data_IF_216722953784
#
_entry.id   IF_216722953784
#
_cell.length_a   1.000
_cell.length_b   1.000
_cell.length_c   1.000
_cell.angle_alpha   90.00
_cell.angle_beta   90.00
_cell.angle_gamma   90.00
#
_symmetry.space_group_name_H-M   'P 1'
#
loop_
_entity.id
_entity.type
_entity.pdbx_description
1 polymer ?
#
# COMPACT_ATOMS: atom_id res chain seq x y z
N UNK A 1 3.10 34.51 -14.96
CA UNK A 1 2.01 33.14 -15.66
C UNK A 1 1.88 32.12 -14.80
N UNK A 2 0.99 32.59 -13.72
CA UNK A 2 0.73 31.85 -12.33
C UNK A 2 -0.11 30.83 -12.37
N UNK A 3 0.73 29.81 -12.56
CA UNK A 3 0.45 28.45 -12.21
C UNK A 3 -0.94 27.91 -11.41
N UNK A 4 -2.17 28.29 -11.39
CA UNK A 4 -3.62 27.58 -10.86
C UNK A 4 -3.12 26.85 -10.14
N UNK A 5 -2.67 26.82 -8.41
CA UNK A 5 -2.99 26.50 -7.05
C UNK A 5 -4.58 26.26 -7.01
N UNK A 6 -5.59 25.94 -7.53
CA UNK A 6 -7.07 26.47 -7.43
C UNK A 6 -7.06 24.91 -7.03
N UNK A 7 -6.73 23.58 -7.59
CA UNK A 7 -7.37 22.02 -8.22
C UNK A 7 -6.83 21.30 -6.58
N UNK A 8 -6.30 21.59 -5.60
CA UNK A 8 -5.71 21.01 -4.80
C UNK A 8 -6.41 21.57 -2.83
N UNK A 9 -7.21 22.59 -2.71
CA UNK A 9 -7.62 22.90 -1.58
C UNK A 9 -8.49 22.33 -1.16
N UNK A 10 -9.30 21.41 -2.05
CA UNK A 10 -10.10 20.09 -0.87
C UNK A 10 -9.53 19.38 -0.39
N UNK A 11 -8.47 18.93 -1.23
CA UNK A 11 -7.65 17.85 -0.17
C UNK A 11 -6.47 18.20 0.68
N UNK A 12 -6.19 19.23 0.92
CA UNK A 12 -5.28 19.83 1.69
C UNK A 12 -6.25 19.97 3.09
N UNK A 13 -7.60 20.83 2.87
CA UNK A 13 -7.98 20.63 3.78
C UNK A 13 -8.94 20.24 4.66
N UNK A 14 -9.17 18.83 3.98
CA UNK A 14 -9.54 17.26 4.44
C UNK A 14 -8.41 17.21 5.52
N UNK A 15 -6.57 16.94 4.68
CA UNK A 15 -6.10 16.17 5.68
C UNK A 15 -5.70 17.07 7.24
N UNK A 16 -5.81 18.47 6.99
CA UNK A 16 -5.50 19.02 8.18
C UNK A 16 -6.62 18.85 9.22
N UNK A 17 -7.75 18.23 8.61
CA UNK A 17 -8.80 18.62 9.55
C UNK A 17 -8.67 17.38 10.24
N UNK A 18 -8.68 16.48 9.34
CA UNK A 18 -8.76 14.84 10.18
C UNK A 18 -6.95 14.69 11.41
N UNK A 19 -6.13 15.54 10.28
CA UNK A 19 -4.72 15.20 11.57
C UNK A 19 -4.62 15.98 12.55
N UNK A 20 -6.38 17.21 12.98
CA UNK A 20 -5.94 17.76 13.80
C UNK A 20 -7.34 17.55 14.69
N UNK A 21 -7.83 16.78 14.34
CA UNK A 21 -9.02 16.85 14.96
C UNK A 21 -8.45 15.95 16.64
N UNK A 22 -9.76 16.63 16.96
CA UNK A 22 -9.60 16.10 18.76
C UNK A 22 -10.63 14.92 19.07
N UNK A 23 -9.95 13.78 19.19
CA UNK A 23 -10.94 12.78 19.10
C UNK A 23 -11.90 13.49 20.66
N UNK A 24 -13.36 13.16 20.46
CA UNK A 24 -14.19 13.29 21.41
C UNK A 24 -14.11 12.29 22.56
N UNK A 25 -13.90 11.60 22.43
CA UNK A 25 -13.86 10.20 23.23
C UNK A 25 -12.82 10.22 24.11
N UNK A 26 -11.57 10.58 23.91
CA UNK A 26 -10.05 10.44 24.59
C UNK A 26 -9.49 12.42 24.93
N UNK A 27 -10.26 12.77 23.71
CA UNK A 27 -9.65 14.30 24.15
C UNK A 27 -8.50 14.75 23.14
N UNK A 28 -8.12 13.68 22.99
CA UNK A 28 -6.84 13.82 22.41
C UNK A 28 -6.50 13.71 20.91
N UNK A 29 -6.20 14.49 20.35
CA UNK A 29 -6.02 15.26 19.29
C UNK A 29 -5.31 14.05 18.38
N UNK A 30 -5.77 13.87 17.33
CA UNK A 30 -4.94 12.66 16.76
C UNK A 30 -3.55 12.61 16.34
N UNK A 31 -3.26 13.69 15.69
CA UNK A 31 -1.91 13.64 15.48
C UNK A 31 -0.85 13.65 16.80
N UNK A 32 -1.36 13.47 18.01
CA UNK A 32 -0.90 12.97 18.85
C UNK A 32 -1.30 11.73 19.41
N UNK A 33 -2.11 11.15 19.06
CA UNK A 33 -2.33 9.92 19.63
C UNK A 33 -1.33 8.45 18.96
N UNK A 34 -0.75 7.68 20.15
CA UNK A 34 -0.30 6.81 19.40
C UNK A 34 -0.75 5.79 19.27
N UNK A 35 -2.12 5.43 19.43
CA UNK A 35 -2.98 4.29 18.43
C UNK A 35 -2.69 4.80 17.43
N UNK A 36 -2.43 5.51 16.85
CA UNK A 36 -2.30 5.78 15.04
C UNK A 36 -1.04 5.01 14.96
N UNK A 37 -0.67 4.31 13.98
CA UNK A 37 0.32 3.44 13.17
C UNK A 37 1.13 4.89 12.49
N UNK A 38 0.20 5.38 11.53
CA UNK A 38 0.95 5.41 10.39
C UNK A 38 -0.30 6.13 9.43
N UNK A 39 -0.21 7.34 8.86
CA UNK A 39 -0.69 8.14 7.43
C UNK A 39 -0.69 7.55 6.21
N UNK A 40 -1.66 7.09 5.62
CA UNK A 40 -1.75 6.98 4.23
C UNK A 40 -2.17 8.23 3.40
N UNK A 41 -1.60 8.19 2.60
CA UNK A 41 -1.64 9.53 1.86
C UNK A 41 -2.81 8.91 0.61
N UNK A 42 -2.57 8.10 0.08
CA UNK A 42 -3.95 7.83 -0.71
C UNK A 42 -4.04 5.94 -0.88
N UNK A 43 -5.10 5.76 -0.95
CA UNK A 43 -5.38 3.79 -1.48
C UNK A 43 -4.69 4.21 -2.94
N UNK A 44 -4.18 3.28 -3.50
CA UNK A 44 -3.68 2.80 -4.80
C UNK A 44 -4.12 4.03 -5.77
N UNK A 45 -2.65 5.12 -5.84
CA UNK A 45 -3.39 5.82 -6.71
C UNK A 45 -2.51 5.49 -8.03
N UNK A 46 -2.95 5.95 -9.05
CA UNK A 46 -2.91 5.93 -10.27
C UNK A 46 -2.96 6.99 -10.87
N UNK A 47 -1.68 7.33 -12.22
CA UNK A 47 -2.12 8.64 -13.10
C UNK A 47 -1.89 7.90 -14.49
N UNK A 48 -2.82 7.49 -15.09
CA UNK A 48 -2.36 6.78 -16.07
C UNK A 48 -2.12 7.80 -17.11
N UNK A 49 -2.93 9.11 -17.23
CA UNK A 49 -2.35 9.67 -18.40
C UNK A 49 -1.17 10.47 -18.21
N UNK A 50 -0.16 9.91 -17.26
CA UNK A 50 1.13 10.22 -17.45
C UNK A 50 1.86 9.16 -16.47
N UNK A 51 2.16 8.12 -17.61
CA UNK A 51 3.16 7.21 -17.57
C UNK A 51 4.54 7.68 -17.23
N UNK A 52 5.02 8.97 -17.48
CA UNK A 52 6.17 9.17 -16.94
C UNK A 52 6.55 9.29 -15.33
N UNK A 53 4.96 9.65 -15.03
CA UNK A 53 5.04 9.49 -12.81
C UNK A 53 5.65 10.63 -12.52
N UNK A 54 5.91 11.52 -13.33
CA UNK A 54 6.47 12.81 -12.84
C UNK A 54 4.94 13.57 -11.96
N UNK A 55 3.54 13.52 -12.64
CA UNK A 55 2.82 14.11 -11.99
C UNK A 55 2.77 13.61 -10.55
N UNK A 56 2.16 12.42 -10.36
CA UNK A 56 1.86 12.15 -9.27
C UNK A 56 3.29 11.91 -8.09
N UNK A 57 4.29 11.94 -8.69
CA UNK A 57 5.68 12.15 -7.50
C UNK A 57 5.88 13.38 -7.48
N UNK A 58 4.96 14.58 -8.20
CA UNK A 58 5.46 16.13 -7.64
C UNK A 58 4.26 15.74 -6.70
N UNK A 59 3.18 15.50 -6.34
CA UNK A 59 1.88 15.66 -5.91
C UNK A 59 2.42 14.72 -4.43
N UNK A 60 3.02 13.55 -4.85
CA UNK A 60 3.50 12.61 -3.47
C UNK A 60 4.30 13.50 -2.92
N UNK A 61 5.22 14.50 -3.03
CA UNK A 61 6.45 15.41 -2.33
C UNK A 61 5.35 16.21 -1.75
N UNK A 62 4.37 17.15 -2.48
CA UNK A 62 3.70 18.16 -2.02
C UNK A 62 3.07 17.85 -1.10
N UNK A 63 2.69 16.45 -0.44
CA UNK A 63 1.70 16.02 0.63
C UNK A 63 2.35 15.60 1.17
N UNK A 64 3.02 15.09 1.11
CA UNK A 64 3.97 14.53 2.54
C UNK A 64 4.60 15.21 3.45
N UNK A 65 4.86 16.29 2.31
CA UNK A 65 5.75 17.46 3.06
C UNK A 65 4.69 18.18 3.89
N UNK A 66 3.68 18.60 3.60
CA UNK A 66 2.27 19.25 4.21
C UNK A 66 2.00 18.33 5.40
N UNK A 67 1.90 16.58 5.15
CA UNK A 67 0.99 15.87 6.18
C UNK A 67 2.36 15.98 7.42
N UNK A 68 3.72 16.00 6.92
CA UNK A 68 4.84 16.01 8.04
C UNK A 68 4.70 17.35 8.91
N UNK A 69 4.54 18.64 7.91
CA UNK A 69 4.36 19.67 8.48
C UNK A 69 3.67 19.68 9.61
N UNK A 70 1.97 18.85 9.80
CA UNK A 70 1.72 19.37 10.78
C UNK A 70 1.74 18.18 11.91
N UNK A 71 1.98 16.66 11.30
CA UNK A 71 2.10 15.97 12.49
C UNK A 71 3.95 15.00 11.78
N UNK A 72 4.49 15.77 12.80
CA UNK A 72 5.76 14.72 12.45
C UNK A 72 6.25 13.57 13.61
N UNK A 73 5.19 13.37 14.47
CA UNK A 73 5.17 12.18 14.72
C UNK A 73 4.84 10.94 14.54
N UNK A 74 3.97 11.08 13.53
CA UNK A 74 3.47 9.49 12.99
C UNK A 74 4.46 9.08 12.14
N UNK A 75 4.16 8.01 11.37
CA UNK A 75 4.85 7.48 10.16
C UNK A 75 3.72 7.84 8.94
N UNK A 76 4.59 8.02 7.82
CA UNK A 76 4.03 8.40 6.55
C UNK A 76 3.75 6.93 5.81
N UNK A 77 2.85 6.81 5.04
CA UNK A 77 3.33 6.13 3.63
C UNK A 77 2.35 6.35 2.45
N UNK A 78 2.56 6.04 1.87
CA UNK A 78 1.66 6.60 0.23
C UNK A 78 0.23 5.88 0.17
N UNK A 79 0.81 4.83 0.16
CA UNK A 79 -0.43 3.41 0.08
C UNK A 79 -0.30 2.92 -1.95
N UNK A 80 0.71 2.64 -2.54
CA UNK A 80 0.89 2.41 -3.53
C UNK A 80 0.37 0.77 -3.70
N UNK A 81 -0.03 0.35 -4.97
CA UNK A 81 0.17 -1.13 -5.20
C UNK A 81 1.29 -2.00 -5.19
N UNK A 82 2.51 -0.34 -6.52
CA UNK A 82 3.84 -0.88 -5.86
C UNK A 82 4.66 -1.24 -7.39
N UNK A 83 3.75 -0.62 -8.85
CA UNK A 83 4.67 -0.83 -10.08
C UNK A 83 5.27 -0.29 -10.37
N UNK A 84 6.44 -0.89 -10.81
CA UNK A 84 8.27 0.26 -11.07
C UNK A 84 7.90 1.01 -12.35
N UNK A 85 8.67 2.15 -12.30
CA UNK A 85 8.60 3.18 -13.49
C UNK A 85 9.54 3.32 -14.57
N UNK A 86 10.10 4.37 -13.94
CA UNK A 86 11.04 4.93 -15.17
C UNK A 86 12.33 4.79 -14.38
N UNK A 87 12.24 5.38 -12.83
CA UNK A 87 13.89 5.32 -12.15
C UNK A 87 14.48 4.14 -12.20
N UNK A 88 13.90 2.91 -12.52
CA UNK A 88 14.77 1.94 -12.70
C UNK A 88 13.75 0.75 -14.21
N UNK A 89 14.32 1.33 -15.17
CA UNK A 89 13.39 0.33 -16.23
C UNK A 89 13.33 -0.70 -16.44
N UNK A 90 14.62 -1.28 -16.04
CA UNK A 90 14.54 -3.15 -16.33
C UNK A 90 13.50 -3.79 -14.97
N UNK A 91 12.94 -2.92 -13.99
CA UNK A 91 12.67 -3.60 -13.37
C UNK A 91 11.11 -3.77 -13.51
N UNK A 92 10.81 -2.88 -14.80
CA UNK A 92 9.24 -2.86 -15.08
C UNK A 92 8.85 -4.50 -15.32
N UNK A 93 9.94 -5.36 -15.56
CA UNK A 93 9.50 -6.30 -15.85
C UNK A 93 8.74 -6.97 -14.76
N UNK A 94 9.16 -6.51 -13.68
CA UNK A 94 8.57 -7.02 -12.89
C UNK A 94 6.73 -6.80 -12.45
N UNK A 95 6.21 -5.82 -13.30
CA UNK A 95 5.03 -5.01 -13.21
C UNK A 95 4.27 -6.54 -14.08
N UNK A 96 3.30 -6.59 -13.26
CA UNK A 96 2.20 -7.64 -14.00
C UNK A 96 1.94 -6.66 -15.67
N UNK A 97 2.27 -7.83 -16.26
CA UNK A 97 1.74 -7.52 -17.67
C UNK A 97 2.56 -6.43 -18.05
N UNK A 98 4.11 -6.24 -17.56
CA UNK A 98 4.81 -4.83 -17.95
C UNK A 98 3.98 -3.45 -17.89
N UNK A 99 2.97 -3.48 -17.48
CA UNK A 99 2.14 -2.23 -17.49
C UNK A 99 2.73 -1.39 -16.71
N UNK A 100 2.80 0.51 -17.06
CA UNK A 100 3.39 1.33 -16.25
C UNK A 100 1.58 2.45 -16.00
N UNK A 101 1.19 2.62 -14.77
CA UNK A 101 0.11 3.09 -14.23
C UNK A 101 0.94 4.45 -13.66
N UNK A 102 1.92 4.70 -14.36
CA UNK A 102 1.97 6.55 -13.27
C UNK A 102 2.37 6.03 -12.37
N UNK A 103 2.80 5.51 -11.65
CA UNK A 103 3.37 5.55 -10.30
C UNK A 103 5.26 4.78 -10.51
N UNK A 104 5.98 5.12 -9.77
CA UNK A 104 7.19 4.26 -9.86
C UNK A 104 7.74 4.16 -8.12
N UNK A 105 7.38 3.07 -8.36
CA UNK A 105 8.13 2.53 -6.98
C UNK A 105 8.98 3.10 -6.09
N UNK A 106 10.29 3.17 -6.41
CA UNK A 106 11.75 3.60 -6.35
C UNK A 106 11.85 5.06 -5.74
N UNK A 107 11.36 5.82 -6.76
CA UNK A 107 11.55 7.56 -6.36
C UNK A 107 10.47 7.99 -5.79
N UNK A 108 9.11 7.06 -5.46
CA UNK A 108 8.00 7.68 -4.74
C UNK A 108 8.60 7.59 -3.55
N UNK A 109 9.19 6.42 -2.80
CA UNK A 109 9.33 6.13 -1.84
C UNK A 109 10.43 6.57 -1.37
N UNK A 110 11.55 7.39 -2.15
CA UNK A 110 12.94 8.07 -1.69
C UNK A 110 12.19 9.60 -0.86
N UNK A 111 11.24 9.99 -1.11
CA UNK A 111 10.69 11.08 -0.60
C UNK A 111 10.93 11.13 0.78
N UNK A 112 12.03 11.98 1.40
CA UNK A 112 12.46 11.76 2.59
C UNK A 112 11.38 11.55 3.64
N UNK A 113 10.04 12.21 3.58
CA UNK A 113 8.56 12.17 4.29
C UNK A 113 8.14 11.03 4.11
N UNK A 114 8.32 10.04 3.29
CA UNK A 114 7.61 8.49 3.81
C UNK A 114 8.10 7.50 4.23
N UNK A 115 7.81 7.39 5.31
CA UNK A 115 8.40 5.97 6.43
C UNK A 115 8.90 4.96 6.29
N UNK A 116 8.05 4.41 5.51
CA UNK A 116 8.22 2.62 5.22
C UNK A 116 7.45 2.65 3.78
N UNK A 117 7.38 1.76 2.99
CA UNK A 117 6.86 1.23 1.37
C UNK A 117 5.50 0.21 1.68
N UNK A 118 5.07 0.36 1.02
CA UNK A 118 3.85 -0.79 0.65
C UNK A 118 4.01 -1.32 -0.39
N UNK A 119 3.14 -2.69 -0.84
CA UNK A 119 2.86 -3.02 -1.69
C UNK A 119 1.44 -3.78 -1.56
N UNK A 120 0.91 -4.11 -2.79
CA UNK A 120 -0.32 -5.19 -2.93
C UNK A 120 -0.46 -6.33 -3.54
N UNK A 121 -1.79 -7.28 -3.25
CA UNK A 121 -1.06 -8.63 -4.15
C UNK A 121 -2.30 -8.87 -4.06
N UNK A 122 -2.53 -8.68 -5.68
CA UNK A 122 -3.73 -9.56 -6.31
C UNK A 122 -3.54 -10.16 -7.08
N UNK A 123 -3.01 -11.29 -7.78
CA UNK A 123 -2.21 -11.84 -8.69
C UNK A 123 -3.45 -12.29 -9.34
N UNK A 124 -4.89 -12.68 -8.92
CA UNK A 124 -6.03 -12.99 -9.75
C UNK A 124 -6.81 -12.20 -10.52
N UNK A 125 -6.15 -10.77 -10.03
CA UNK A 125 -6.95 -9.23 -10.62
C UNK A 125 -5.78 -9.21 -11.83
N UNK A 126 -4.60 -9.40 -11.65
CA UNK A 126 -3.83 -8.54 -12.49
C UNK A 126 -2.87 -9.26 -13.79
N UNK A 127 -3.51 -11.22 -12.84
CA UNK A 127 -3.31 -12.16 -14.16
C UNK A 127 -4.20 -12.53 -14.08
N UNK A 128 -5.17 -12.89 -14.53
CA UNK A 128 -6.94 -13.45 -14.56
C UNK A 128 -6.00 -14.92 -15.05
N UNK A 129 -6.45 -16.33 -14.78
CA UNK A 129 -6.25 -17.45 -14.93
C UNK A 129 -7.12 -17.93 -16.49
N UNK A 130 -7.51 -16.63 -17.18
CA UNK A 130 -7.80 -17.05 -18.66
C UNK A 130 -6.05 -16.72 -19.27
N UNK A 131 -5.45 -15.92 -18.71
CA UNK A 131 -4.06 -15.77 -19.02
C UNK A 131 -3.33 -16.49 -18.38
N UNK A 132 -2.93 -17.26 -17.24
CA UNK A 132 -1.91 -17.33 -16.51
C UNK A 132 -2.71 -18.68 -15.57
N UNK A 133 -1.85 -19.33 -15.62
CA UNK A 133 -1.94 -20.79 -14.68
C UNK A 133 -1.78 -20.41 -13.31
N UNK A 134 -2.50 -21.11 -12.21
CA UNK A 134 -2.16 -20.33 -11.02
C UNK A 134 -1.15 -21.12 -10.39
N UNK A 135 -0.07 -21.86 -10.66
CA UNK A 135 1.11 -22.03 -10.50
C UNK A 135 1.87 -21.11 -10.94
N UNK A 136 1.81 -20.05 -12.13
CA UNK A 136 2.53 -19.54 -12.46
C UNK A 136 1.89 -18.18 -11.36
N UNK A 137 0.54 -17.48 -11.56
CA UNK A 137 0.28 -16.77 -10.45
C UNK A 137 1.10 -16.61 -9.18
N UNK A 138 1.01 -18.09 -8.54
CA UNK A 138 2.12 -17.82 -7.16
C UNK A 138 3.41 -17.52 -7.75
N UNK A 139 4.09 -18.16 -8.44
CA UNK A 139 5.48 -17.48 -8.65
C UNK A 139 5.56 -16.02 -9.03
N UNK A 140 4.26 -15.62 -9.47
CA UNK A 140 4.51 -13.97 -9.63
C UNK A 140 4.53 -13.28 -8.45
N UNK A 141 3.93 -14.03 -7.41
CA UNK A 141 3.62 -13.28 -5.86
C UNK A 141 5.06 -13.61 -5.46
N UNK A 142 5.88 -14.74 -5.35
CA UNK A 142 6.90 -14.72 -4.86
C UNK A 142 8.60 -13.82 -5.71
N UNK A 143 7.72 -13.58 -6.55
CA UNK A 143 9.01 -12.64 -7.45
C UNK A 143 8.32 -11.48 -6.92
N UNK A 144 6.97 -10.96 -6.77
CA UNK A 144 6.72 -9.74 -6.65
C UNK A 144 7.38 -9.25 -5.22
N UNK A 145 6.97 -10.14 -4.22
CA UNK A 145 7.54 -9.44 -2.39
C UNK A 145 8.96 -9.84 -2.87
N UNK A 146 9.89 -10.48 -3.39
CA UNK A 146 10.93 -10.38 -3.31
C UNK A 146 11.77 -9.33 -3.97
N UNK A 147 11.15 -9.02 -5.08
CA UNK A 147 11.92 -7.98 -6.17
C UNK A 147 11.63 -6.54 -5.05
N UNK A 148 10.42 -6.61 -4.42
CA UNK A 148 10.51 -5.23 -3.89
C UNK A 148 10.89 -5.09 -2.10
N UNK A 149 10.90 -6.15 -1.48
CA UNK A 149 12.09 -6.16 -0.68
C UNK A 149 13.28 -6.18 -0.78
N UNK A 150 13.61 -6.30 -1.23
CA UNK A 150 15.55 -6.19 -1.81
C UNK A 150 15.38 -4.90 -2.18
N UNK A 151 14.37 -4.50 -2.64
CA UNK A 151 14.61 -2.93 -3.18
C UNK A 151 14.93 -1.76 -1.81
N UNK A 152 14.28 -2.51 -0.88
CA UNK A 152 13.58 -1.49 0.33
C UNK A 152 15.08 -1.95 1.19
N UNK A 153 15.80 -2.77 1.16
CA UNK A 153 16.89 -3.09 1.94
C UNK A 153 17.76 -2.82 1.21
N UNK A 154 18.17 -2.53 0.22
CA UNK A 154 19.44 -2.18 -0.37
C UNK A 154 19.28 -0.72 -0.96
N UNK A 155 17.92 -0.35 -1.37
CA UNK A 155 18.38 0.87 -2.14
C UNK A 155 17.25 2.09 -1.40
N UNK A 156 16.00 1.62 -0.53
CA UNK A 156 15.61 2.48 -0.05
C UNK A 156 15.87 2.74 1.40
N UNK A 157 16.47 1.46 1.89
CA UNK A 157 16.34 1.30 3.59
C UNK A 157 15.18 2.26 3.86
N UNK A 158 14.30 1.54 3.91
CA UNK A 158 12.73 1.12 4.42
C UNK A 158 12.23 0.09 4.48
N UNK A 159 11.72 -0.02 5.76
CA UNK A 159 10.93 -1.39 5.80
C UNK A 159 9.39 -0.92 5.05
N UNK A 160 9.13 -2.46 4.31
CA UNK A 160 7.95 -2.78 3.54
C UNK A 160 6.98 -4.03 4.30
N UNK A 161 5.69 -2.70 4.07
CA UNK A 161 4.84 -3.64 4.61
C UNK A 161 3.84 -4.09 3.59
N UNK A 162 3.40 -5.67 3.45
CA UNK A 162 2.30 -5.89 2.33
C UNK A 162 1.16 -5.05 2.93
N UNK A 163 0.49 -4.11 1.98
CA UNK A 163 -0.86 -3.18 2.40
C UNK A 163 -2.11 -3.95 2.51
N UNK A 164 -1.75 -5.19 1.04
CA UNK A 164 -3.50 -5.76 1.23
C UNK A 164 -2.61 -7.00 0.25
N UNK A 165 -3.70 -8.04 0.93
CA UNK A 165 -3.77 -9.23 -0.12
C UNK A 165 -4.74 -10.37 0.26
N UNK A 166 -5.24 -10.97 -0.50
CA UNK A 166 -6.51 -11.50 -0.61
C UNK A 166 -6.87 -12.12 -1.57
N UNK A 167 -7.32 -13.48 -0.83
CA UNK A 167 -8.21 -14.43 -1.91
C UNK A 167 -10.01 -14.48 -2.45
N UNK A 168 -10.20 -14.16 -3.35
CA UNK A 168 -11.66 -13.83 -3.72
C UNK A 168 -12.11 -15.42 -3.91
N UNK A 169 -13.60 -15.34 -3.22
CA UNK A 169 -14.44 -16.64 -3.48
C UNK A 169 -15.42 -15.94 -4.68
N UNK A 170 -15.26 -14.65 -4.79
CA UNK A 170 -16.05 -15.04 -6.29
C UNK A 170 -15.57 -15.07 -7.59
N UNK A 171 -13.94 -15.65 -7.27
CA UNK A 171 -13.63 -15.83 -8.54
C UNK A 171 -13.62 -17.32 -8.69
N UNK A 172 -13.41 -18.10 -10.24
CA UNK A 172 -13.57 -19.76 -10.16
C UNK A 172 -12.37 -20.64 -9.42
N UNK A 173 -12.58 -21.28 -8.45
CA UNK A 173 -11.66 -22.38 -8.12
C UNK A 173 -11.49 -21.79 -6.45
N UNK A 174 -12.18 -21.08 -6.09
CA UNK A 174 -12.17 -20.45 -4.50
C UNK A 174 -12.72 -21.86 -3.85
N UNK A 175 -11.76 -22.16 -2.74
CA UNK A 175 -12.35 -22.83 -1.55
C UNK A 175 -11.08 -22.45 -0.44
N UNK A 176 -11.78 -22.67 1.00
CA UNK A 176 -10.86 -22.32 1.87
C UNK A 176 -9.63 -22.86 1.89
N UNK A 177 -9.35 -23.74 1.45
CA UNK A 177 -8.18 -24.07 1.62
C UNK A 177 -7.18 -23.60 0.72
N UNK A 178 -7.73 -22.66 -0.03
CA UNK A 178 -6.47 -22.39 -1.41
C UNK A 178 -6.13 -20.98 -0.43
N UNK A 179 -7.58 -20.51 0.18
CA UNK A 179 -6.98 -19.14 0.20
C UNK A 179 -5.87 -19.14 1.72
N UNK A 180 -6.16 -20.50 2.38
CA UNK A 180 -5.30 -20.34 3.53
C UNK A 180 -3.81 -20.85 3.09
N UNK A 181 -3.43 -21.71 1.82
CA UNK A 181 -2.59 -21.62 1.60
C UNK A 181 -1.85 -20.57 0.84
N UNK A 182 -2.40 -19.80 0.59
CA UNK A 182 -2.05 -18.26 0.37
C UNK A 182 -1.38 -17.50 1.26
N UNK A 183 -3.04 -17.53 1.91
CA UNK A 183 -2.18 -16.88 3.12
C UNK A 183 -0.72 -17.10 3.71
N UNK A 184 -1.03 -18.33 4.02
CA UNK A 184 0.00 -19.06 4.23
C UNK A 184 1.50 -18.78 3.78
N UNK A 185 1.34 -18.73 2.12
CA UNK A 185 2.74 -18.21 1.58
C UNK A 185 3.35 -16.64 2.11
N UNK A 186 2.21 -15.84 1.83
CA UNK A 186 2.36 -14.84 1.93
C UNK A 186 3.44 -14.32 3.67
N UNK A 187 2.42 -14.94 4.64
CA UNK A 187 2.94 -15.08 6.06
C UNK A 187 4.47 -15.35 6.29
N UNK A 188 4.78 -16.89 4.79
CA UNK A 188 6.20 -17.07 5.37
C UNK A 188 7.02 -16.21 4.63
N UNK A 189 6.59 -15.74 3.85
CA UNK A 189 7.75 -14.72 3.50
C UNK A 189 7.83 -13.97 4.16
N UNK A 190 6.91 -12.79 5.06
CA UNK A 190 7.08 -11.99 5.67
C UNK A 190 7.94 -12.45 6.98
N UNK A 191 7.23 -13.58 7.77
CA UNK A 191 8.27 -13.59 8.71
C UNK A 191 9.28 -14.38 8.26
N UNK A 192 9.88 -14.97 7.12
CA UNK A 192 11.66 -15.14 6.58
C UNK A 192 12.01 -14.02 6.52
N UNK A 193 11.55 -13.02 5.96
CA UNK A 193 12.34 -11.69 5.69
C UNK A 193 12.64 -11.18 7.04
N UNK A 194 11.32 -11.04 7.91
CA UNK A 194 11.71 -10.04 9.11
C UNK A 194 12.83 -11.11 10.27
N UNK A 195 12.40 -12.19 10.35
CA UNK A 195 13.32 -13.17 11.58
C UNK A 195 14.85 -12.97 10.68
N UNK A 196 15.01 -12.75 9.68
CA UNK A 196 16.34 -12.44 9.22
C UNK A 196 16.91 -11.57 9.30
N UNK A 197 16.62 -10.54 9.83
CA UNK A 197 16.16 -8.66 9.71
C UNK A 197 16.27 -8.59 7.85
N UNK A 198 15.80 -8.77 7.47
CA UNK A 198 15.17 -8.04 6.13
C UNK A 198 14.24 -7.05 6.01
N UNK A 199 13.38 -6.66 5.27
CA UNK A 199 12.96 -4.81 5.10
C UNK A 199 11.47 -5.12 5.35
N UNK A 200 11.12 -6.73 5.15
CA UNK A 200 9.42 -7.04 4.92
C UNK A 200 8.97 -7.67 6.39
N UNK A 201 8.33 -6.83 6.66
CA UNK A 201 8.23 -7.00 8.08
C UNK A 201 6.65 -7.02 8.52
N UNK A 202 5.86 -7.26 7.84
CA UNK A 202 4.22 -7.35 7.98
C UNK A 202 3.35 -7.37 6.79
N UNK A 203 2.02 -7.53 7.23
CA UNK A 203 1.12 -7.73 6.47
C UNK A 203 -0.56 -7.73 6.96
N UNK A 204 -0.75 -7.11 5.96
CA UNK A 204 -2.81 -6.89 5.94
C UNK A 204 -3.37 -7.50 4.87
N UNK A 205 -4.42 -8.51 5.43
CA UNK A 205 -4.86 -9.07 4.49
C UNK A 205 -6.43 -8.13 4.39
N UNK A 206 -6.97 -8.66 3.11
CA UNK A 206 -8.32 -7.45 2.65
C UNK A 206 -9.12 -8.55 2.97
N UNK A 207 -10.16 -8.82 3.55
CA UNK A 207 -10.73 -7.70 4.18
C UNK A 207 -11.50 -8.54 5.09
N UNK A 208 -11.54 -8.12 6.36
CA UNK A 208 -12.44 -8.48 7.69
C UNK A 208 -13.65 -8.08 7.54
N UNK A 209 -14.86 -9.01 7.40
CA UNK A 209 -16.19 -8.39 7.04
C UNK A 209 -16.78 -9.13 8.83
N UNK A 210 -17.96 -8.11 9.02
CA UNK A 210 -18.49 -8.26 10.54
C UNK A 210 -19.74 -9.16 10.32
N UNK A 211 -20.50 -10.25 11.16
CA UNK A 211 -21.13 -10.75 11.23
C UNK A 211 -22.34 -10.37 10.27
N UNK A 212 -23.32 -10.69 9.46
CA UNK A 212 -24.23 -9.91 8.55
C UNK A 212 -24.22 -8.91 7.88
N UNK A 213 -23.12 -8.64 7.33
CA UNK A 213 -22.76 -7.85 6.27
C UNK A 213 -22.35 -8.20 4.95
N UNK A 214 -23.14 -9.62 4.60
CA UNK A 214 -22.17 -10.10 3.23
C UNK A 214 -23.16 -9.26 2.60
N UNK A 215 -23.88 -8.50 2.30
CA UNK A 215 -24.53 -7.19 1.56
C UNK A 215 -23.75 -6.01 1.22
N UNK A 216 -22.91 -5.85 1.95
CA UNK A 216 -21.84 -4.91 2.00
C UNK A 216 -20.46 -4.53 1.37
N UNK A 217 -20.34 -6.02 0.91
CA UNK A 217 -19.11 -6.97 0.06
C UNK A 217 -18.87 -5.50 -1.49
N UNK A 218 -17.46 -4.94 -1.19
CA UNK A 218 -17.61 -3.64 -2.30
C UNK A 218 -17.49 -4.76 -3.69
N UNK A 219 -17.75 -4.86 -4.54
CA UNK A 219 -17.48 -5.29 -5.96
C UNK A 219 -16.37 -4.95 -6.24
N UNK A 220 -15.53 -5.68 -5.60
CA UNK A 220 -13.54 -5.58 -5.84
C UNK A 220 -13.47 -4.77 -7.25
N UNK A 221 -14.25 -3.63 -7.75
CA UNK A 221 -14.05 -2.75 -9.11
C UNK A 221 -13.78 -1.35 -8.16
N UNK A 222 -13.55 -1.05 -7.26
CA UNK A 222 -13.06 0.37 -6.96
C UNK A 222 -12.75 0.85 -6.01
N UNK A 223 -11.89 0.26 -4.72
CA UNK A 223 -12.22 0.90 -3.38
C UNK A 223 -10.82 2.20 -3.52
N UNK A 224 -11.33 3.65 -2.67
CA UNK A 224 -11.33 4.20 -2.16
C UNK A 224 -11.46 4.49 -1.33
N UNK A 225 -10.71 3.51 0.18
CA UNK A 225 -11.18 3.69 2.11
C UNK A 225 -9.87 4.24 2.29
N UNK A 226 -9.62 5.13 2.94
CA UNK A 226 -8.87 5.84 3.75
C UNK A 226 -8.96 4.58 4.92
N UNK A 227 -7.24 3.70 4.92
CA UNK A 227 -7.57 2.91 5.87
C UNK A 227 -6.49 3.25 7.28
N UNK A 228 -7.68 3.81 8.44
CA UNK A 228 -7.04 4.08 9.61
C UNK A 228 -6.50 2.60 10.18
N UNK A 229 -5.04 1.92 10.01
CA UNK A 229 -4.84 0.93 10.20
C UNK A 229 -4.33 1.46 12.72
N UNK A 230 -5.56 1.30 12.97
CA UNK A 230 -5.10 1.39 14.59
C UNK A 230 -5.02 -0.40 14.92
N UNK A 231 -3.41 -0.71 14.39
CA UNK A 231 -3.36 -2.02 15.53
C UNK A 231 -2.88 -1.87 16.82
N UNK A 232 -3.32 -2.08 18.15
CA UNK A 232 -3.26 -2.41 19.25
C UNK A 232 -1.83 -3.71 19.23
N UNK A 233 -1.15 -3.65 18.85
CA UNK A 233 0.22 -4.61 19.32
C UNK A 233 0.35 -4.78 20.78
N UNK A 234 -0.41 -5.62 21.23
CA UNK A 234 -0.04 -6.36 22.47
C UNK A 234 0.71 -6.93 22.89
N UNK A 235 2.32 -6.40 23.21
CA UNK A 235 3.51 -6.89 24.19
C UNK A 235 3.06 -8.67 24.53
N UNK A 236 3.86 -9.22 23.11
CA UNK A 236 4.05 -11.06 24.02
C UNK A 236 5.82 -11.24 24.64
N UNK A 237 6.03 -10.59 25.67
CA UNK A 237 6.65 -11.57 26.57
C UNK A 237 6.72 -13.03 26.17
#
# INVERSE_FOLDING_TARGET
MEQNSHQDKPVVLDLQAVLTRINTVTGVAYKDDPTIFAWELMNEPRCLTDPSGAHLQSWIQEMAAHVKSIDNHHLLEIGLERFYGESMPEKKQYNPNNYLIGTDFISNNQIVEVDFATIHVYPEQWLPSTNMSQEAQLAFVDRWIEAHSLDCNSVLKKPLMIGEFGKSFKLPGYNLEKRNEYFQRIYNAIYSSARSGGSCAGGLFWQPLSLGMDNMMPTMNYINYLHFVSQKMYELY
#
